data_IF_406692289919
#
_entry.id   IF_406692289919
#
_cell.length_a   1.000
_cell.length_b   1.000
_cell.length_c   1.000
_cell.angle_alpha   90.00
_cell.angle_beta   90.00
_cell.angle_gamma   90.00
#
_symmetry.space_group_name_H-M   'P 1'
#
loop_
_entity.id
_entity.type
_entity.pdbx_description
1 polymer ?
#
# COMPACT_ATOMS: atom_id res chain seq x y z
N UNK A 1 -13.42 -28.39 -11.03
CA UNK A 1 -12.32 -27.99 -9.53
C UNK A 1 -12.80 -27.64 -8.79
N UNK A 2 -12.62 -28.48 -7.53
CA UNK A 2 -13.74 -28.26 -6.47
C UNK A 2 -13.67 -26.65 -5.51
N UNK A 3 -14.80 -26.05 -5.44
CA UNK A 3 -14.95 -24.50 -4.81
C UNK A 3 -14.16 -25.09 -3.19
N UNK A 4 -13.40 -24.06 -2.76
CA UNK A 4 -12.77 -24.09 -1.84
C UNK A 4 -12.99 -23.07 -0.75
N UNK A 5 -12.78 -23.57 0.54
CA UNK A 5 -13.36 -22.50 1.46
C UNK A 5 -12.17 -21.43 1.62
N UNK A 6 -12.65 -20.38 1.76
CA UNK A 6 -12.27 -19.19 2.05
C UNK A 6 -11.57 -18.56 3.76
N UNK A 7 -10.96 -19.99 4.23
CA UNK A 7 -9.55 -19.33 5.00
C UNK A 7 -9.20 -17.81 5.06
N UNK A 8 -9.02 -17.63 6.56
CA UNK A 8 -8.48 -16.10 6.56
C UNK A 8 -6.94 -16.46 5.44
N UNK A 9 -6.21 -17.40 5.75
CA UNK A 9 -4.57 -17.31 5.49
C UNK A 9 -4.77 -18.10 3.84
N UNK A 10 -5.83 -18.19 2.65
CA UNK A 10 -5.86 -18.63 1.63
C UNK A 10 -6.66 -17.13 1.04
N UNK A 11 -7.35 -16.58 1.72
CA UNK A 11 -7.52 -15.00 1.70
C UNK A 11 -6.59 -14.09 1.68
N UNK A 12 -5.59 -14.12 2.28
CA UNK A 12 -4.59 -13.57 2.36
C UNK A 12 -3.24 -13.94 1.05
N UNK A 13 -3.45 -15.01 0.57
CA UNK A 13 -2.40 -15.77 -0.18
C UNK A 13 -3.08 -14.93 -1.45
N UNK A 14 -4.43 -14.95 -1.50
CA UNK A 14 -5.25 -14.43 -3.10
C UNK A 14 -5.16 -13.04 -3.04
N UNK A 15 -4.66 -12.41 -1.51
CA UNK A 15 -4.28 -10.53 -2.22
C UNK A 15 -3.03 -10.63 -1.93
N UNK A 16 -2.22 -11.18 -1.36
CA UNK A 16 -0.91 -11.07 -2.01
C UNK A 16 -0.50 -11.25 -3.62
N UNK A 17 -1.40 -12.17 -3.83
CA UNK A 17 -1.19 -12.96 -5.73
C UNK A 17 -2.19 -11.25 -6.36
N UNK A 18 -2.72 -11.06 -5.80
CA UNK A 18 -3.26 -9.82 -6.53
C UNK A 18 -2.76 -8.53 -6.33
N UNK A 19 -1.55 -8.61 -5.48
CA UNK A 19 -0.75 -7.20 -5.37
C UNK A 19 0.83 -7.26 -5.66
N UNK A 20 0.95 -8.49 -6.09
CA UNK A 20 2.08 -8.91 -6.78
C UNK A 20 3.05 -7.69 -7.34
N UNK A 21 2.57 -6.85 -7.92
CA UNK A 21 2.99 -5.43 -8.83
C UNK A 21 3.35 -4.13 -7.96
N UNK A 22 2.80 -4.14 -6.59
CA UNK A 22 3.54 -3.97 -5.58
C UNK A 22 4.31 -4.19 -4.14
N UNK A 23 4.15 -5.82 -4.10
CA UNK A 23 5.38 -6.16 -3.66
C UNK A 23 6.07 -6.32 -3.61
N UNK A 24 7.09 -6.14 -5.36
CA UNK A 24 8.13 -6.24 -5.74
C UNK A 24 8.18 -5.03 -6.74
N UNK A 25 9.57 -4.02 -6.11
CA UNK A 25 9.58 -3.33 -6.79
C UNK A 25 10.15 -3.20 -8.43
N UNK A 26 11.16 -4.17 -8.47
CA UNK A 26 11.70 -4.69 -9.79
C UNK A 26 10.87 -5.63 -10.97
N UNK A 27 10.08 -6.18 -10.43
CA UNK A 27 9.32 -6.94 -10.94
C UNK A 27 7.81 -6.84 -11.69
N UNK A 28 7.77 -6.28 -12.59
CA UNK A 28 6.56 -5.15 -13.56
C UNK A 28 5.64 -6.89 -14.10
N UNK A 29 4.49 -7.28 -13.23
CA UNK A 29 3.86 -8.03 -13.88
C UNK A 29 2.47 -7.52 -14.73
N UNK A 30 1.42 -8.17 -15.74
CA UNK A 30 -0.06 -7.83 -15.86
C UNK A 30 -0.44 -8.01 -15.13
N UNK A 31 -1.01 -6.71 -14.59
CA UNK A 31 -2.24 -5.92 -14.08
C UNK A 31 -3.26 -6.93 -13.78
N UNK A 32 -3.53 -7.65 -12.71
CA UNK A 32 -4.55 -8.00 -12.51
C UNK A 32 -6.08 -7.70 -12.60
N UNK A 33 -6.88 -8.42 -13.78
CA UNK A 33 -7.75 -7.93 -14.56
C UNK A 33 -8.90 -8.12 -13.31
N UNK A 34 -9.09 -9.13 -12.15
CA UNK A 34 -10.28 -9.53 -11.64
C UNK A 34 -10.34 -9.31 -10.25
N UNK A 35 -11.82 -8.10 -10.37
CA UNK A 35 -12.98 -7.04 -9.69
C UNK A 35 -12.90 -8.04 -8.00
N UNK A 36 -13.17 -9.26 -8.06
CA UNK A 36 -13.33 -10.24 -6.82
C UNK A 36 -12.53 -11.68 -6.83
N UNK A 37 -12.31 -12.23 -6.03
CA UNK A 37 -11.40 -13.42 -5.60
C UNK A 37 -11.92 -14.14 -6.51
N UNK A 38 -10.84 -15.40 -7.33
CA UNK A 38 -11.73 -16.32 -7.58
C UNK A 38 -11.79 -17.50 -6.68
N UNK A 39 -13.22 -18.05 -7.49
CA UNK A 39 -14.18 -19.27 -6.58
C UNK A 39 -13.55 -20.24 -6.48
N UNK A 40 -13.05 -20.57 -7.93
CA UNK A 40 -12.25 -22.05 -7.90
C UNK A 40 -10.71 -21.62 -8.33
N UNK A 41 -9.78 -22.41 -7.52
CA UNK A 41 -8.67 -22.57 -7.42
C UNK A 41 -8.00 -24.01 -6.45
N UNK A 42 -6.86 -24.08 -7.13
CA UNK A 42 -6.30 -25.38 -6.46
C UNK A 42 -4.95 -24.18 -6.22
N UNK A 43 -4.33 -25.10 -4.18
CA UNK A 43 -3.16 -24.80 -3.81
C UNK A 43 -2.33 -25.67 -4.45
N UNK A 44 -1.00 -25.82 -4.77
CA UNK A 44 -0.15 -26.80 -5.16
C UNK A 44 1.13 -26.43 -4.20
N UNK A 45 2.11 -27.34 -3.87
CA UNK A 45 3.55 -26.67 -3.93
C UNK A 45 4.44 -27.02 -5.03
N UNK A 46 5.57 -27.11 -5.64
CA UNK A 46 6.47 -27.08 -6.34
C UNK A 46 7.17 -27.89 -5.88
N UNK A 47 7.58 -29.46 -6.25
CA UNK A 47 8.31 -30.34 -6.16
C UNK A 47 9.83 -29.80 -7.06
N UNK A 48 10.67 -30.64 -6.34
CA UNK A 48 11.95 -29.66 -7.01
C UNK A 48 12.45 -31.27 -7.43
N UNK A 49 13.28 -30.92 -8.88
CA UNK A 49 13.63 -31.96 -9.63
C UNK A 49 15.49 -31.64 -9.19
N UNK A 50 16.32 -32.52 -8.75
CA UNK A 50 17.44 -32.07 -8.74
C UNK A 50 17.89 -32.17 -10.07
N UNK A 51 17.43 -32.52 -11.63
CA UNK A 51 18.44 -32.29 -12.54
C UNK A 51 17.66 -31.24 -13.41
N UNK A 52 16.96 -29.95 -12.66
CA UNK A 52 16.92 -28.34 -13.06
C UNK A 52 18.18 -27.80 -13.36
N UNK A 53 18.40 -26.72 -14.76
CA UNK A 53 19.36 -25.77 -15.09
C UNK A 53 19.88 -24.64 -13.47
N UNK A 54 19.23 -24.74 -12.77
CA UNK A 54 19.55 -23.99 -11.54
C UNK A 54 19.86 -24.80 -10.41
N UNK A 55 19.89 -26.03 -10.61
CA UNK A 55 20.71 -27.11 -9.11
C UNK A 55 20.32 -26.41 -7.99
N UNK A 56 21.21 -26.14 -7.47
CA UNK A 56 21.24 -25.85 -5.33
C UNK A 56 20.70 -24.47 -5.86
N UNK A 57 20.90 -23.35 -6.31
CA UNK A 57 20.78 -22.10 -5.99
C UNK A 57 19.17 -21.76 -5.98
N UNK A 58 18.38 -22.49 -7.45
CA UNK A 58 16.82 -22.07 -7.65
C UNK A 58 15.78 -23.22 -6.14
N UNK A 59 16.63 -23.62 -5.72
CA UNK A 59 16.29 -24.68 -4.31
C UNK A 59 15.78 -23.75 -3.38
N UNK A 60 15.07 -23.44 -2.92
CA UNK A 60 14.60 -23.16 -1.47
C UNK A 60 14.87 -24.23 -0.40
N UNK A 61 15.72 -23.97 0.53
CA UNK A 61 16.41 -24.54 1.78
C UNK A 61 15.21 -24.78 3.05
N UNK A 62 14.92 -25.90 3.25
CA UNK A 62 13.95 -26.41 4.29
C UNK A 62 13.40 -25.12 5.11
N UNK A 63 14.25 -24.17 5.71
CA UNK A 63 14.36 -22.90 6.93
C UNK A 63 13.30 -22.39 5.58
N UNK A 64 13.38 -21.87 4.46
CA UNK A 64 12.74 -20.62 3.46
C UNK A 64 11.45 -21.74 3.22
N UNK A 65 11.26 -22.88 3.19
CA UNK A 65 9.87 -22.98 2.64
C UNK A 65 9.10 -22.50 3.70
N UNK A 66 7.63 -22.65 3.38
CA UNK A 66 6.32 -21.91 4.10
C UNK A 66 5.74 -22.05 3.89
N UNK A 67 4.46 -22.36 4.50
CA UNK A 67 3.08 -23.14 4.02
C UNK A 67 2.39 -22.15 3.33
N UNK A 68 2.33 -21.12 3.58
CA UNK A 68 1.84 -19.99 2.64
C UNK A 68 2.75 -19.03 1.96
N UNK A 69 2.15 -18.30 1.11
CA UNK A 69 3.01 -17.67 -0.22
C UNK A 69 2.75 -16.55 0.45
N UNK A 70 1.89 -15.74 1.33
CA UNK A 70 2.05 -14.54 2.07
C UNK A 70 3.02 -14.61 3.27
N UNK A 71 3.33 -15.78 4.02
CA UNK A 71 3.97 -16.25 4.85
C UNK A 71 5.97 -16.06 4.42
N UNK A 72 6.05 -16.44 3.49
CA UNK A 72 6.97 -16.55 2.66
C UNK A 72 7.58 -15.00 2.16
N UNK A 73 6.35 -14.54 1.88
CA UNK A 73 7.05 -12.98 1.22
C UNK A 73 7.39 -12.02 2.37
N UNK A 74 6.53 -12.57 3.94
CA UNK A 74 6.45 -11.30 4.33
C UNK A 74 8.20 -12.03 5.10
N UNK A 75 9.17 -13.06 5.32
CA UNK A 75 10.06 -13.40 5.20
C UNK A 75 11.30 -12.61 4.37
N UNK A 76 10.90 -12.83 3.01
CA UNK A 76 11.69 -12.09 2.09
C UNK A 76 11.64 -10.34 2.37
N UNK A 77 10.20 -9.77 2.78
CA UNK A 77 10.43 -8.66 3.09
C UNK A 77 11.21 -8.32 4.38
N UNK A 78 11.05 -8.77 5.33
CA UNK A 78 11.75 -8.68 6.47
C UNK A 78 13.30 -7.86 6.46
N UNK A 79 13.93 -9.21 4.97
CA UNK A 79 15.18 -8.93 4.84
C UNK A 79 15.36 -7.82 3.98
N UNK A 80 14.52 -7.26 3.21
CA UNK A 80 14.89 -6.67 1.96
C UNK A 80 14.39 -4.89 2.84
N UNK A 81 13.22 -5.24 3.78
CA UNK A 81 12.65 -3.79 4.33
C UNK A 81 12.14 -2.76 3.27
N UNK A 82 11.71 -3.43 2.44
CA UNK A 82 10.65 -1.95 1.74
C UNK A 82 9.72 -2.00 2.23
N UNK A 83 8.42 -3.13 2.54
CA UNK A 83 7.46 -2.32 3.04
C UNK A 83 7.25 -1.73 4.03
N UNK A 84 8.26 -1.96 4.77
CA UNK A 84 8.14 -0.81 6.19
C UNK A 84 8.47 0.71 5.85
N UNK A 85 9.53 0.59 5.08
CA UNK A 85 10.23 1.97 4.32
C UNK A 85 9.03 2.62 3.03
N UNK A 86 8.10 1.90 2.20
CA UNK A 86 7.51 2.33 1.89
C UNK A 86 5.95 2.81 2.32
N UNK A 87 5.25 2.37 3.56
CA UNK A 87 4.22 2.58 4.09
C UNK A 87 5.22 3.96 5.31
N UNK A 88 6.02 3.89 5.93
CA UNK A 88 6.04 5.07 6.32
C UNK A 88 6.50 6.47 5.35
N UNK A 89 7.00 6.64 4.43
CA UNK A 89 7.01 6.92 3.51
C UNK A 89 5.49 7.67 2.52
N UNK A 90 4.28 6.49 2.41
CA UNK A 90 3.18 7.01 2.42
C UNK A 90 2.51 7.80 3.62
N UNK A 91 2.67 7.15 5.15
CA UNK A 91 2.44 8.21 6.21
C UNK A 91 2.44 9.11 5.83
N UNK A 92 3.64 9.59 5.70
CA UNK A 92 4.56 10.39 6.10
C UNK A 92 3.25 11.77 5.18
N UNK A 93 3.85 11.54 3.72
CA UNK A 93 2.99 12.11 2.63
C UNK A 93 1.74 12.14 3.03
N UNK A 94 0.68 11.44 3.56
CA UNK A 94 -0.58 11.49 4.17
C UNK A 94 -0.27 12.38 5.17
N UNK A 95 0.21 12.94 6.13
CA UNK A 95 0.50 13.38 7.17
C UNK A 95 0.62 15.16 6.92
N UNK A 96 1.71 14.85 6.17
CA UNK A 96 1.81 16.49 5.40
C UNK A 96 1.27 17.31 4.45
N UNK A 97 0.37 16.28 3.89
CA UNK A 97 -1.20 16.91 3.06
C UNK A 97 -2.24 16.92 3.91
N UNK A 98 -2.35 16.36 4.75
CA UNK A 98 -3.10 17.00 6.11
C UNK A 98 -3.06 18.54 6.79
N UNK A 99 -2.12 18.28 6.73
CA UNK A 99 -1.54 19.65 7.29
C UNK A 99 -1.47 20.86 6.61
N UNK A 100 -0.94 20.58 5.50
CA UNK A 100 -1.25 21.44 4.02
C UNK A 100 -2.37 21.76 4.39
N UNK A 101 -3.50 20.65 4.23
CA UNK A 101 -4.71 21.58 4.03
C UNK A 101 -5.68 22.24 4.98
N UNK A 102 -4.95 22.02 6.48
CA UNK A 102 -5.34 22.56 7.67
C UNK A 102 -5.13 23.82 7.32
N UNK A 103 -3.46 24.30 7.00
CA UNK A 103 -2.72 25.58 6.97
C UNK A 103 -3.58 26.17 5.63
N UNK A 104 -3.82 25.81 5.07
CA UNK A 104 -4.72 26.55 3.95
C UNK A 104 -5.78 27.11 4.09
N UNK A 105 -6.89 26.33 5.40
CA UNK A 105 -7.93 26.35 5.55
C UNK A 105 -7.48 27.76 6.90
N UNK A 106 -6.08 27.86 8.31
CA UNK A 106 -6.26 28.21 8.42
C UNK A 106 -6.27 29.83 7.96
N UNK A 107 -5.24 29.99 6.81
CA UNK A 107 -4.64 31.45 6.04
C UNK A 107 -5.82 31.88 5.82
N UNK A 108 -7.04 31.00 5.35
CA UNK A 108 -8.31 31.73 4.45
C UNK A 108 -8.71 32.08 5.45
N UNK A 109 -9.69 31.47 6.56
CA UNK A 109 -10.19 32.40 7.67
C UNK A 109 -8.84 33.66 7.78
N UNK A 110 -7.77 33.80 8.44
CA UNK A 110 -7.31 34.91 8.38
C UNK A 110 -7.37 35.65 7.65
N UNK A 111 -7.45 35.83 6.70
CA UNK A 111 -7.33 36.43 5.15
C UNK A 111 -9.17 37.56 4.75
N UNK A 112 -9.95 36.33 5.89
CA UNK A 112 -11.32 36.94 5.92
C UNK A 112 -11.42 37.82 6.45
N UNK A 113 -11.09 37.57 7.97
CA UNK A 113 -10.98 38.51 9.48
C UNK A 113 -10.33 39.87 9.13
N UNK A 114 -9.19 39.59 8.77
CA UNK A 114 -8.59 41.18 8.19
C UNK A 114 -8.95 41.39 7.25
N UNK A 115 -10.09 40.82 6.16
CA UNK A 115 -10.45 42.22 5.02
C UNK A 115 -12.35 42.42 5.83
N UNK A 116 -12.50 41.91 6.39
CA UNK A 116 -13.68 42.19 7.45
C UNK A 116 -13.28 43.69 8.47
N UNK A 117 -12.04 43.72 9.01
CA UNK A 117 -11.64 44.71 9.99
C UNK A 117 -11.39 45.97 8.78
N UNK A 118 -10.70 45.29 8.08
CA UNK A 118 -10.49 47.15 7.08
C UNK A 118 -11.54 47.45 6.45
N UNK A 119 -12.81 46.78 6.24
CA UNK A 119 -14.27 47.36 6.09
C UNK A 119 -14.65 47.94 6.60
N UNK A 120 -14.58 47.87 8.04
CA UNK A 120 -14.87 48.11 9.05
C UNK A 120 -14.01 49.50 9.88
N UNK A 121 -12.59 49.39 9.22
CA UNK A 121 -12.02 50.86 9.28
C UNK A 121 -12.13 51.99 8.40
N UNK A 122 -12.35 51.59 6.90
CA UNK A 122 -12.86 51.86 6.22
C UNK A 122 -14.34 53.08 6.44
N UNK A 123 -15.61 52.09 6.51
CA UNK A 123 -16.43 52.57 6.53
C UNK A 123 -16.88 53.70 8.42
N UNK A 124 -15.81 53.69 8.93
CA UNK A 124 -16.05 54.46 10.23
C UNK A 124 -15.29 55.71 9.83
N UNK A 125 -14.09 55.74 9.21
CA UNK A 125 -13.96 56.44 8.85
C UNK A 125 -14.77 57.95 7.52
N UNK A 126 -15.63 57.47 6.71
CA UNK A 126 -16.46 57.65 6.14
C UNK A 126 -17.87 58.47 6.76
N UNK A 127 -17.60 58.36 7.98
CA UNK A 127 -19.14 58.38 8.62
C UNK A 127 -18.61 59.83 9.66
N UNK A 128 -17.77 60.29 10.06
CA UNK A 128 -16.79 61.22 10.15
C UNK A 128 -16.47 62.56 9.61
N UNK A 129 -16.98 62.72 8.39
CA UNK A 129 -16.97 63.57 7.40
C UNK A 129 -17.97 64.50 6.94
#
# INVERSE_FOLDING_TARGET
MKKVELTEEVKADLRAIKLRNQIFKDRFYKTSEFKKLPQYFQIGTVVDDPRVEGGNADRLTKKQRKGTIAEQFLMDDQHNGFSKRKYESLNDKRRRMGDKKRNMKVNKKKVEKTKVQSKKISKGRSKNK
#
